data_IF_511453509872
#
_entry.id   IF_511453509872
#
_cell.length_a   1.000
_cell.length_b   1.000
_cell.length_c   1.000
_cell.angle_alpha   90.00
_cell.angle_beta   90.00
_cell.angle_gamma   90.00
#
_symmetry.space_group_name_H-M   'P 1'
#
loop_
_entity.id
_entity.type
_entity.pdbx_description
1 polymer ?
#
# COMPACT_ATOMS: atom_id res chain seq x y z
N UNK A 1 15.77 11.09 -13.02
CA UNK A 1 14.43 10.85 -13.54
C UNK A 1 14.06 10.04 -12.74
N UNK A 2 14.25 9.13 -11.96
CA UNK A 2 14.03 7.69 -11.51
C UNK A 2 14.03 8.69 -10.13
N UNK A 3 14.07 10.05 -8.85
CA UNK A 3 13.79 10.57 -8.38
C UNK A 3 12.23 11.30 -8.56
N UNK A 4 12.16 12.04 -9.35
CA UNK A 4 10.79 12.55 -9.67
C UNK A 4 9.54 10.99 -9.79
N UNK A 5 9.86 9.86 -10.03
CA UNK A 5 8.85 9.01 -10.05
C UNK A 5 8.91 8.33 -8.69
N UNK A 6 9.85 8.12 -8.15
CA UNK A 6 10.08 7.36 -6.93
C UNK A 6 9.16 8.70 -5.47
N UNK A 7 9.13 9.70 -5.98
CA UNK A 7 8.49 10.57 -5.21
C UNK A 7 7.19 10.91 -5.25
N UNK A 8 6.46 10.81 -6.91
CA UNK A 8 5.40 10.41 -7.11
C UNK A 8 4.84 8.88 -6.54
N UNK A 9 5.50 7.82 -6.52
CA UNK A 9 5.20 6.34 -6.06
C UNK A 9 5.00 6.40 -4.23
N UNK A 10 6.31 7.30 -3.56
CA UNK A 10 5.88 7.13 -2.40
C UNK A 10 4.51 7.75 -1.87
N UNK A 11 4.16 8.57 -2.72
CA UNK A 11 2.48 9.50 -2.43
C UNK A 11 1.71 8.56 -2.69
N UNK A 12 1.49 7.75 -3.66
CA UNK A 12 0.77 6.93 -4.25
C UNK A 12 0.52 5.60 -3.23
N UNK A 13 1.45 5.16 -3.02
CA UNK A 13 2.09 3.92 -1.54
C UNK A 13 1.36 4.99 -0.30
N UNK A 14 1.16 6.03 0.31
CA UNK A 14 0.95 6.35 1.71
C UNK A 14 -0.41 6.42 1.65
N UNK A 15 -1.02 7.21 0.33
CA UNK A 15 -2.72 7.21 -0.09
C UNK A 15 -3.36 5.80 -0.05
N UNK A 16 -2.76 4.58 -0.86
CA UNK A 16 -3.23 3.46 -0.75
C UNK A 16 -3.07 3.32 0.45
N UNK A 17 -2.20 3.10 1.30
CA UNK A 17 -2.01 2.78 2.62
C UNK A 17 -2.91 3.41 3.47
N UNK A 18 -3.21 4.85 3.96
CA UNK A 18 -4.25 4.92 4.23
C UNK A 18 -5.74 4.64 4.02
N UNK A 19 -6.11 4.35 3.10
CA UNK A 19 -7.66 4.31 2.07
C UNK A 19 -7.47 2.73 2.50
N UNK A 20 -6.99 1.66 2.52
CA UNK A 20 -7.10 -0.04 2.38
C UNK A 20 -6.43 -0.28 3.92
N UNK A 21 -5.63 0.42 4.57
CA UNK A 21 -5.32 -0.02 5.34
C UNK A 21 -4.04 -1.30 5.30
N UNK A 22 -3.63 -1.37 4.02
CA UNK A 22 -2.53 -2.66 3.97
C UNK A 22 -1.29 -1.52 3.25
N UNK A 23 0.16 -1.92 3.65
CA UNK A 23 1.19 -2.07 2.83
C UNK A 23 1.85 -2.28 1.94
N UNK A 24 1.25 -1.99 0.96
CA UNK A 24 1.85 -2.72 -0.51
C UNK A 24 3.07 -2.85 -0.82
N UNK A 25 3.93 -2.36 0.21
CA UNK A 25 5.49 -2.53 0.27
C UNK A 25 6.25 -3.86 0.82
N UNK A 26 5.74 -4.41 1.71
CA UNK A 26 5.32 -4.94 2.89
C UNK A 26 5.08 -6.22 2.58
N UNK A 27 3.79 -6.32 1.54
CA UNK A 27 2.80 -7.15 1.64
C UNK A 27 2.15 -7.54 2.58
N UNK A 28 1.75 -6.56 3.48
CA UNK A 28 0.89 -7.04 4.60
C UNK A 28 -0.46 -6.02 5.17
N UNK A 29 -1.47 -6.72 5.60
CA UNK A 29 -2.83 -5.74 5.95
C UNK A 29 -2.28 -5.04 7.72
N UNK A 30 -2.66 -4.07 7.81
CA UNK A 30 -2.43 -3.25 8.77
C UNK A 30 -4.08 -3.37 9.14
N UNK A 31 -4.14 -3.13 10.60
CA UNK A 31 -5.07 -3.17 11.59
C UNK A 31 -6.26 -1.62 11.20
N UNK A 32 -7.40 -1.68 10.83
CA UNK A 32 -7.90 -0.70 10.23
C UNK A 32 -9.39 -1.57 9.75
N UNK A 33 -9.70 -0.73 8.98
CA UNK A 33 -11.67 -1.02 8.29
C UNK A 33 -11.69 -2.57 7.31
N UNK A 34 -10.58 -2.49 6.61
CA UNK A 34 -10.30 -3.54 5.83
C UNK A 34 -9.75 -4.89 6.85
N UNK A 35 -10.18 -5.68 6.42
CA UNK A 35 -9.39 -7.40 6.66
C UNK A 35 -9.10 -8.11 5.03
N UNK A 36 -7.91 -8.17 5.02
CA UNK A 36 -7.66 -8.68 3.80
C UNK A 36 -7.13 -10.29 4.23
N UNK A 37 -7.22 -10.89 3.08
CA UNK A 37 -7.83 -12.75 2.83
C UNK A 37 -6.42 -12.99 1.64
N UNK A 38 -5.65 -13.58 1.96
CA UNK A 38 -5.06 -14.09 0.88
C UNK A 38 -5.66 -14.48 -0.75
N UNK A 39 -5.64 -14.50 -1.10
CA UNK A 39 -6.35 -15.42 -2.83
C UNK A 39 -5.26 -16.42 -2.40
N UNK A 40 -5.81 -17.87 -2.24
CA UNK A 40 -5.36 -19.51 -2.35
C UNK A 40 -5.85 -19.70 -3.86
N UNK A 41 -4.82 -19.57 -4.54
CA UNK A 41 -4.60 -20.36 -5.63
C UNK A 41 -4.68 -22.10 -5.17
#
# INVERSE_FOLDING_TARGET
>A
MDEFFALAEKQQQAIFMEKYNFDVVNDVPLPGRYEWVPVLD
#
